data_IF_498377070871
#
_entry.id   IF_498377070871
#
_cell.length_a   1.000
_cell.length_b   1.000
_cell.length_c   1.000
_cell.angle_alpha   90.00
_cell.angle_beta   90.00
_cell.angle_gamma   90.00
#
_symmetry.space_group_name_H-M   'P 1'
#
loop_
_entity.id
_entity.type
_entity.pdbx_description
1 polymer ?
#
# COMPACT_ATOMS: atom_id res chain seq x y z
N UNK A 1 -63.51 10.56 2.94
CA UNK A 1 -62.15 10.32 3.14
C UNK A 1 -61.10 9.91 2.37
N UNK A 2 -60.14 10.64 1.82
CA UNK A 2 -59.53 10.74 0.77
C UNK A 2 -57.94 10.07 1.49
N UNK A 3 -57.45 8.98 0.99
CA UNK A 3 -56.38 8.06 1.68
C UNK A 3 -55.05 9.55 1.20
N UNK A 4 -54.47 9.94 1.48
CA UNK A 4 -53.29 10.97 1.53
C UNK A 4 -51.82 9.56 1.52
N UNK A 5 -51.56 9.20 0.56
CA UNK A 5 -50.06 8.84 0.23
C UNK A 5 -49.09 9.64 0.31
N UNK A 6 -47.91 9.09 1.88
CA UNK A 6 -47.27 9.78 2.08
C UNK A 6 -45.66 9.00 1.27
N UNK A 7 -45.51 9.99 -0.18
CA UNK A 7 -44.28 9.19 -1.33
C UNK A 7 -42.88 9.50 -0.67
N UNK A 8 -42.43 8.40 0.65
CA UNK A 8 -40.84 8.55 0.64
C UNK A 8 -40.23 7.91 -0.54
N UNK A 9 -39.25 9.21 -0.76
CA UNK A 9 -38.15 8.33 -1.67
C UNK A 9 -37.33 8.47 -0.89
N UNK A 10 -36.99 7.88 -0.66
CA UNK A 10 -35.29 7.31 0.16
C UNK A 10 -34.54 7.31 -0.72
N UNK A 11 -33.92 8.45 -0.88
CA UNK A 11 -32.23 8.77 -1.45
C UNK A 11 -30.98 7.93 -0.83
N UNK A 12 -30.71 7.27 -1.15
CA UNK A 12 -29.46 6.75 -0.78
C UNK A 12 -28.09 7.44 -0.91
N UNK A 13 -27.73 8.15 -0.40
CA UNK A 13 -26.53 9.32 -0.32
C UNK A 13 -25.26 7.97 0.13
N UNK A 14 -24.93 7.91 -1.25
CA UNK A 14 -23.30 6.82 -1.23
C UNK A 14 -22.78 7.97 -0.65
N UNK A 15 -22.09 8.07 0.43
CA UNK A 15 -20.76 9.08 0.33
C UNK A 15 -19.19 7.76 0.18
N UNK A 16 -18.99 8.14 -0.95
CA UNK A 16 -17.64 8.07 -1.48
C UNK A 16 -16.58 8.29 -0.30
N UNK A 17 -15.81 7.45 0.19
CA UNK A 17 -14.72 7.97 1.19
C UNK A 17 -13.47 8.12 0.33
N UNK A 18 -12.67 9.51 0.28
CA UNK A 18 -11.40 9.84 -0.46
C UNK A 18 -10.26 9.82 1.04
N UNK A 19 -9.04 9.37 0.33
CA UNK A 19 -7.74 9.65 1.11
C UNK A 19 -7.68 10.98 1.29
N UNK A 20 -7.40 11.93 1.95
CA UNK A 20 -6.89 12.94 2.23
C UNK A 20 -5.57 13.21 1.82
N UNK A 21 -4.42 14.39 1.47
CA UNK A 21 -3.24 14.59 1.16
C UNK A 21 -2.32 14.02 2.18
N UNK A 22 -1.20 13.51 1.34
CA UNK A 22 -0.51 13.34 2.80
C UNK A 22 -0.14 14.17 4.19
N UNK A 23 -0.17 13.59 5.18
CA UNK A 23 -0.21 14.80 5.97
C UNK A 23 1.60 15.27 6.46
N UNK A 24 2.36 14.64 5.84
CA UNK A 24 3.71 14.66 5.25
C UNK A 24 4.19 14.10 3.77
N UNK A 25 4.88 15.08 3.02
CA UNK A 25 5.07 14.27 1.97
C UNK A 25 6.95 15.57 1.50
N UNK A 26 7.74 14.85 0.98
CA UNK A 26 8.93 15.51 0.50
C UNK A 26 8.79 16.09 -0.98
N UNK A 27 9.88 16.81 -0.77
CA UNK A 27 10.58 16.79 -2.53
C UNK A 27 10.58 16.19 -2.97
N UNK A 28 10.91 15.42 -4.32
CA UNK A 28 11.92 14.52 -5.08
C UNK A 28 13.36 14.78 -4.99
N UNK A 29 14.16 14.23 -3.90
CA UNK A 29 15.73 13.79 -3.92
C UNK A 29 16.14 13.05 -4.13
N UNK A 30 17.58 13.23 -4.74
CA UNK A 30 18.50 12.07 -5.14
C UNK A 30 19.10 10.86 -3.95
N UNK A 31 18.53 9.54 -4.30
CA UNK A 31 19.49 8.84 -3.56
C UNK A 31 20.46 7.73 -4.58
N UNK A 32 21.40 7.30 -4.00
CA UNK A 32 22.41 6.24 -4.73
C UNK A 32 22.30 5.20 -3.95
N UNK A 33 22.88 3.97 -4.25
CA UNK A 33 22.51 2.82 -3.93
C UNK A 33 24.69 2.50 -4.10
N UNK A 34 25.30 1.98 -2.91
CA UNK A 34 27.10 1.83 -2.81
C UNK A 34 27.43 3.30 -2.22
N UNK A 35 26.57 4.01 -1.83
CA UNK A 35 26.97 4.98 -1.52
C UNK A 35 26.16 5.34 0.53
N UNK A 36 27.19 5.34 1.23
CA UNK A 36 26.81 4.84 2.86
C UNK A 36 26.14 6.27 3.44
N UNK A 37 26.56 7.44 2.55
CA UNK A 37 25.63 8.60 3.32
C UNK A 37 24.39 8.21 2.99
N UNK A 38 23.60 7.30 2.14
CA UNK A 38 22.19 7.06 1.63
C UNK A 38 21.62 5.55 2.44
N UNK A 39 22.41 5.11 3.62
CA UNK A 39 21.95 3.81 4.07
C UNK A 39 22.41 4.12 5.14
N UNK A 40 21.78 4.33 6.46
CA UNK A 40 20.56 4.55 6.29
C UNK A 40 20.47 5.87 5.99
N UNK A 41 19.08 6.67 5.18
CA UNK A 41 19.11 7.98 5.78
C UNK A 41 17.73 7.99 6.68
N UNK A 42 17.62 9.36 7.18
CA UNK A 42 16.53 9.18 8.05
C UNK A 42 15.24 10.83 7.49
N UNK A 43 14.38 10.31 7.46
CA UNK A 43 13.81 11.53 6.88
C UNK A 43 12.36 11.65 7.90
N UNK A 44 13.07 12.82 8.56
CA UNK A 44 11.86 13.56 9.93
C UNK A 44 10.70 14.01 9.41
N UNK A 45 9.28 13.39 9.69
CA UNK A 45 8.28 13.67 9.33
C UNK A 45 7.43 14.72 10.19
N UNK A 46 8.16 14.59 11.83
CA UNK A 46 7.52 15.47 12.91
C UNK A 46 5.70 14.95 12.91
N UNK A 47 5.21 13.91 12.72
CA UNK A 47 3.79 13.64 13.22
C UNK A 47 4.01 13.32 14.59
N UNK A 48 2.39 13.90 15.10
CA UNK A 48 2.32 13.96 16.64
C UNK A 48 2.40 12.02 16.81
N UNK A 49 1.95 11.20 15.98
CA UNK A 49 1.99 9.55 15.93
C UNK A 49 2.15 8.85 15.10
N UNK A 50 2.67 7.56 15.48
CA UNK A 50 3.24 6.93 14.18
C UNK A 50 1.78 6.78 12.93
N UNK A 51 2.75 6.37 11.81
CA UNK A 51 2.05 6.42 10.27
C UNK A 51 0.96 5.86 10.41
N UNK A 52 -0.46 6.00 9.23
CA UNK A 52 -0.85 4.76 9.29
C UNK A 52 -0.98 4.49 7.88
N UNK A 53 -0.28 4.95 7.12
CA UNK A 53 0.33 4.59 5.85
C UNK A 53 1.49 5.29 5.39
N UNK A 54 2.66 4.57 5.01
CA UNK A 54 3.74 5.35 4.36
C UNK A 54 4.22 4.74 2.82
N UNK A 55 4.18 5.35 1.98
CA UNK A 55 4.92 5.11 0.25
C UNK A 55 5.90 5.64 0.36
N UNK A 56 7.11 5.18 -0.43
CA UNK A 56 8.21 5.75 -0.26
C UNK A 56 8.50 5.21 -2.51
N UNK A 57 8.73 6.05 -2.81
CA UNK A 57 8.60 5.61 -4.68
C UNK A 57 9.91 6.72 -4.78
N UNK A 58 10.28 5.70 -6.11
CA UNK A 58 11.32 5.59 -7.06
C UNK A 58 11.12 6.35 -8.32
N UNK A 59 11.56 7.16 -8.73
CA UNK A 59 11.83 7.86 -10.18
C UNK A 59 13.15 7.80 -11.06
N UNK A 60 12.94 6.63 -11.91
CA UNK A 60 14.37 6.73 -12.69
C UNK A 60 14.36 8.36 -13.70
N UNK A 61 15.70 8.51 -13.30
CA UNK A 61 15.44 10.06 -14.54
C UNK A 61 15.60 9.43 -15.50
N UNK A 62 15.74 9.05 -16.19
CA UNK A 62 15.87 8.51 -17.75
C UNK A 62 14.84 7.94 -18.08
N UNK A 63 13.90 7.16 -17.71
CA UNK A 63 12.43 6.96 -18.35
C UNK A 63 11.49 7.50 -17.79
N UNK A 64 11.77 8.47 -16.26
CA UNK A 64 10.53 8.93 -15.88
C UNK A 64 9.37 7.78 -15.29
N UNK A 65 10.06 6.56 -14.99
CA UNK A 65 9.26 5.18 -14.69
C UNK A 65 8.98 5.31 -13.45
N UNK A 66 8.00 5.48 -12.25
CA UNK A 66 8.02 5.52 -10.73
C UNK A 66 7.83 4.39 -10.42
N UNK A 67 8.61 3.63 -9.14
CA UNK A 67 8.31 2.49 -8.66
C UNK A 67 8.20 2.90 -7.09
N UNK A 68 7.09 1.50 -6.75
CA UNK A 68 7.42 1.39 -5.33
C UNK A 68 8.64 0.83 -4.37
N UNK A 69 9.00 1.42 -3.51
CA UNK A 69 10.11 0.66 -2.63
C UNK A 69 9.59 -0.23 -1.77
N UNK A 70 10.14 -1.39 -1.34
CA UNK A 70 9.80 -2.12 -0.55
C UNK A 70 9.86 -1.90 1.06
N UNK A 71 8.45 -1.94 1.46
CA UNK A 71 8.58 -2.17 3.12
C UNK A 71 8.79 -3.35 4.36
N UNK A 72 9.17 -2.79 4.92
CA UNK A 72 9.52 -4.04 6.08
C UNK A 72 10.66 -4.99 5.33
N UNK A 73 11.60 -4.41 4.39
CA UNK A 73 12.85 -4.98 4.43
C UNK A 73 13.41 -5.50 3.06
N UNK A 74 14.49 -6.07 3.01
CA UNK A 74 14.96 -6.61 1.78
C UNK A 74 14.02 -8.53 1.82
N UNK A 75 14.19 -7.96 0.13
CA UNK A 75 13.42 -9.82 -0.46
C UNK A 75 14.69 -10.22 -0.92
N UNK A 76 15.50 -10.35 -0.80
CA UNK A 76 16.92 -10.55 -1.58
C UNK A 76 18.17 -9.90 -0.50
N UNK A 77 19.30 -10.86 -0.69
CA UNK A 77 20.37 -11.06 -0.33
C UNK A 77 21.63 -10.47 -0.92
N UNK A 78 22.53 -9.89 -0.73
CA UNK A 78 23.91 -9.57 -1.23
C UNK A 78 24.92 -10.36 -1.47
N UNK A 79 24.49 -11.45 -1.04
CA UNK A 79 25.50 -13.16 -0.93
C UNK A 79 25.27 -13.73 -1.95
N UNK A 80 24.11 -12.84 -3.14
CA UNK A 80 23.81 -14.45 -4.39
C UNK A 80 24.43 -13.90 -5.28
N UNK A 81 26.07 -14.66 -5.90
CA UNK A 81 26.92 -14.13 -6.35
C UNK A 81 26.47 -13.86 -7.93
N UNK A 82 26.83 -12.74 -9.02
CA UNK A 82 26.72 -12.62 -9.92
C UNK A 82 25.17 -11.80 -10.42
N UNK A 83 24.20 -12.14 -9.20
CA UNK A 83 22.66 -11.27 -9.21
C UNK A 83 22.96 -10.33 -9.29
N UNK A 84 21.43 -9.34 -9.72
CA UNK A 84 21.66 -7.93 -8.78
C UNK A 84 20.69 -7.98 -8.25
N UNK A 85 21.10 -7.83 -6.90
CA UNK A 85 19.68 -7.03 -5.93
C UNK A 85 19.24 -5.41 -6.00
N UNK A 86 18.16 -4.82 -5.71
CA UNK A 86 18.07 -3.60 -5.99
C UNK A 86 16.54 -3.05 -5.00
N UNK A 87 16.37 -1.33 -5.13
CA UNK A 87 15.04 -1.39 -4.57
C UNK A 87 15.64 -0.51 -3.10
N UNK A 88 14.65 0.17 -2.72
CA UNK A 88 14.88 0.71 -1.40
C UNK A 88 14.12 0.01 -0.35
N UNK A 89 15.05 -0.26 0.70
CA UNK A 89 13.69 -0.57 1.74
C UNK A 89 13.52 0.11 3.01
N UNK A 90 12.46 -0.08 3.48
CA UNK A 90 11.75 1.43 4.62
C UNK A 90 11.22 1.08 5.56
N UNK A 91 11.38 1.08 6.60
CA UNK A 91 10.48 0.96 7.85
C UNK A 91 10.50 2.90 9.00
N UNK A 92 9.53 2.71 9.62
CA UNK A 92 9.02 4.34 10.09
C UNK A 92 8.75 4.00 11.42
N UNK A 93 8.60 4.62 12.10
CA UNK A 93 8.45 5.17 13.70
C UNK A 93 7.53 6.34 13.98
N UNK A 94 7.55 7.16 15.01
CA UNK A 94 6.65 8.08 15.23
C UNK A 94 7.51 9.12 14.73
N UNK A 95 8.49 9.55 14.43
CA UNK A 95 9.04 10.51 14.23
C UNK A 95 9.86 10.43 12.68
N UNK A 96 10.41 9.63 12.18
CA UNK A 96 11.38 9.16 11.08
C UNK A 96 10.66 8.21 9.90
N UNK A 97 10.77 8.30 9.04
CA UNK A 97 11.10 7.16 8.18
C UNK A 97 12.40 6.74 7.79
N UNK A 98 12.80 5.55 7.85
CA UNK A 98 14.04 5.24 8.18
C UNK A 98 14.13 4.40 6.48
N UNK A 99 15.34 4.77 5.71
CA UNK A 99 15.14 4.73 3.95
C UNK A 99 16.48 3.54 4.06
N UNK A 100 16.89 2.66 3.06
CA UNK A 100 17.83 1.81 3.27
C UNK A 100 18.13 1.89 1.71
N UNK A 101 19.09 2.27 1.15
CA UNK A 101 19.98 2.11 -0.27
C UNK A 101 20.59 1.23 -0.05
N UNK A 102 20.70 0.01 -1.52
CA UNK A 102 21.37 -1.29 -1.08
C UNK A 102 23.02 -0.66 -0.98
N UNK A 103 23.66 -1.61 -0.66
CA UNK A 103 25.13 -1.40 -0.35
C UNK A 103 26.00 -2.50 0.05
N UNK A 104 26.67 -3.21 -1.30
CA UNK A 104 27.20 -4.50 -1.45
C UNK A 104 28.55 -4.34 -0.85
N UNK A 105 28.52 -5.05 0.40
CA UNK A 105 30.20 -5.10 0.96
C UNK A 105 31.08 -6.24 1.07
N UNK A 106 30.12 -7.12 -0.23
CA UNK A 106 30.86 -8.13 -0.72
C UNK A 106 31.52 -8.22 -2.23
N UNK A 107 32.18 -9.12 -2.96
CA UNK A 107 32.51 -8.74 -4.13
C UNK A 107 31.59 -9.57 -5.31
N UNK A 108 30.53 -10.16 -4.93
CA UNK A 108 29.76 -10.89 -5.19
C UNK A 108 28.50 -10.51 -6.31
N UNK A 109 28.10 -8.91 -5.98
CA UNK A 109 26.97 -8.50 -6.59
C UNK A 109 27.23 -7.49 -6.90
N UNK A 110 26.18 -7.13 -8.15
CA UNK A 110 26.26 -5.75 -8.30
C UNK A 110 24.63 -5.09 -7.91
N UNK A 111 24.59 -4.19 -8.14
CA UNK A 111 23.29 -3.19 -7.37
C UNK A 111 22.58 -2.31 -7.72
N UNK A 112 21.64 -2.14 -7.60
CA UNK A 112 21.20 -1.05 -8.33
C UNK A 112 19.44 -0.33 -6.94
N UNK A 113 19.15 1.23 -7.27
CA UNK A 113 18.14 1.45 -6.84
C UNK A 113 17.17 0.91 -7.43
N UNK A 114 16.69 1.29 -8.63
CA UNK A 114 16.00 0.06 -9.82
C UNK A 114 16.52 -0.71 -10.27
N UNK A 115 15.99 -1.87 -10.54
CA UNK A 115 16.32 -2.72 -11.44
C UNK A 115 14.84 -3.77 -11.36
N UNK A 116 15.11 -4.36 -12.86
CA UNK A 116 14.16 -5.00 -13.37
C UNK A 116 14.56 -5.63 -15.03
N UNK A 117 14.10 -6.67 -15.53
CA UNK A 117 13.97 -7.40 -16.50
C UNK A 117 14.69 -8.07 -16.61
N UNK A 118 15.93 -8.33 -17.87
CA UNK A 118 16.82 -9.37 -18.05
C UNK A 118 16.21 -10.64 -18.43
N UNK A 119 17.00 -11.75 -18.84
CA UNK A 119 15.96 -12.94 -18.58
C UNK A 119 15.12 -13.14 -17.97
N UNK A 120 14.45 -12.92 -16.82
CA UNK A 120 13.56 -13.44 -15.61
C UNK A 120 12.65 -12.62 -15.60
N UNK A 121 12.65 -10.82 -15.68
CA UNK A 121 11.35 -10.54 -16.47
C UNK A 121 10.92 -10.13 -17.37
N UNK A 122 9.34 -9.97 -18.43
CA UNK A 122 9.33 -9.31 -19.42
C UNK A 122 9.83 -8.33 -19.71
N UNK A 123 11.29 -8.43 -19.69
CA UNK A 123 11.58 -6.96 -20.90
C UNK A 123 12.76 -7.39 -21.18
N UNK A 124 13.16 -6.80 -22.43
CA UNK A 124 14.51 -6.87 -23.34
C UNK A 124 15.46 -6.57 -23.31
N UNK A 125 15.54 -5.18 -22.56
CA UNK A 125 16.40 -4.93 -22.02
C UNK A 125 16.80 -5.07 -20.14
N UNK A 126 17.59 -5.13 -19.96
CA UNK A 126 18.21 -5.71 -18.13
C UNK A 126 18.05 -3.99 -17.94
N UNK A 127 17.39 -3.34 -16.82
CA UNK A 127 17.50 -2.28 -16.19
C UNK A 127 18.04 -1.99 -14.95
N UNK A 128 19.20 -1.32 -14.77
CA UNK A 128 19.75 -1.20 -13.72
C UNK A 128 20.12 0.11 -13.38
N UNK A 129 19.78 1.23 -12.22
CA UNK A 129 19.98 2.04 -11.76
C UNK A 129 20.63 2.30 -10.68
N UNK A 130 21.70 3.02 -10.55
CA UNK A 130 22.51 3.22 -9.11
C UNK A 130 22.16 4.20 -8.42
N UNK A 131 21.29 5.03 -9.21
CA UNK A 131 20.89 6.68 -8.85
C UNK A 131 19.32 6.53 -9.02
N UNK A 132 18.81 7.02 -8.28
CA UNK A 132 16.60 7.56 -8.55
C UNK A 132 16.38 8.73 -8.06
N UNK A 133 15.55 9.32 -8.27
CA UNK A 133 14.83 10.46 -7.27
C UNK A 133 13.43 9.55 -6.30
N UNK A 134 13.89 10.35 -5.26
CA UNK A 134 12.92 9.41 -4.59
C UNK A 134 11.60 10.78 -3.86
N UNK A 135 11.25 9.82 -3.17
CA UNK A 135 9.70 10.71 -3.00
C UNK A 135 9.20 9.93 -1.73
N UNK A 136 8.78 10.58 -0.73
CA UNK A 136 8.70 10.12 0.76
C UNK A 136 6.96 10.55 1.08
N UNK A 137 6.01 10.03 1.10
CA UNK A 137 4.31 10.26 1.64
C UNK A 137 4.24 9.65 2.74
N UNK A 138 3.35 10.14 3.32
CA UNK A 138 3.39 9.66 5.05
C UNK A 138 2.22 10.12 5.41
N UNK A 139 0.91 9.33 5.53
CA UNK A 139 -0.56 9.45 6.22
C UNK A 139 -0.94 9.44 7.75
N UNK A 140 -1.13 10.40 8.36
CA UNK A 140 -1.54 10.04 9.73
C UNK A 140 -3.11 9.70 10.26
N UNK A 141 -4.15 9.47 10.70
CA UNK A 141 -5.21 10.09 11.00
C UNK A 141 -5.25 11.52 10.88
N UNK A 142 -6.42 12.24 10.17
CA UNK A 142 -7.29 11.53 9.95
C UNK A 142 -7.43 11.56 8.88
N UNK A 143 -6.31 11.73 7.87
CA UNK A 143 -6.19 12.08 6.43
C UNK A 143 -6.80 10.81 5.75
N UNK A 144 -6.48 9.78 6.38
CA UNK A 144 -7.17 8.32 5.50
C UNK A 144 -7.81 7.96 6.56
N UNK A 145 -9.56 8.11 6.08
CA UNK A 145 -10.82 7.88 6.98
C UNK A 145 -10.32 6.62 7.66
N UNK A 146 -11.21 6.63 8.86
CA UNK A 146 -10.88 4.94 9.88
C UNK A 146 -11.49 4.17 9.11
N UNK A 147 -10.55 3.04 8.67
CA UNK A 147 -10.88 1.80 8.10
C UNK A 147 -12.58 1.01 8.72
N UNK A 148 -12.52 0.39 7.53
CA UNK A 148 -13.84 -0.40 7.67
C UNK A 148 -14.14 -1.40 8.24
N UNK A 149 -12.81 -2.33 8.45
CA UNK A 149 -12.00 -3.38 9.31
C UNK A 149 -10.71 -2.75 10.06
N UNK A 150 -10.76 -3.35 11.13
CA UNK A 150 -9.19 -3.05 11.78
C UNK A 150 -9.02 -4.06 13.05
N UNK A 151 -8.39 -4.90 12.74
CA UNK A 151 -8.16 -6.02 14.16
C UNK A 151 -7.01 -4.95 15.35
N UNK A 152 -7.20 -5.74 16.47
CA UNK A 152 -6.29 -5.51 17.57
C UNK A 152 -4.75 -6.30 17.10
N UNK A 153 -3.46 -5.70 17.86
CA UNK A 153 -2.31 -6.19 17.37
C UNK A 153 -2.81 -7.98 17.46
N UNK A 154 -1.73 -8.43 16.74
CA UNK A 154 -2.12 -9.76 16.55
C UNK A 154 -0.27 -10.41 16.49
N UNK A 155 0.49 -11.33 17.72
CA UNK A 155 1.33 -11.62 17.84
C UNK A 155 2.22 -13.00 16.84
N UNK A 156 3.34 -12.44 16.37
CA UNK A 156 3.66 -13.56 15.48
C UNK A 156 5.55 -13.67 15.94
N UNK A 157 5.54 -14.92 16.59
CA UNK A 157 6.48 -15.07 17.49
C UNK A 157 7.62 -16.00 16.29
N UNK A 158 8.94 -15.75 16.35
CA UNK A 158 10.02 -17.18 15.64
C UNK A 158 10.12 -18.34 16.10
N UNK A 159 8.88 -18.94 17.44
CA UNK A 159 9.00 -19.99 17.48
C UNK A 159 7.38 -20.79 16.98
N UNK A 160 6.75 -19.81 16.53
CA UNK A 160 5.00 -19.85 15.89
C UNK A 160 4.74 -20.68 15.04
N UNK A 161 3.75 -21.00 14.60
CA UNK A 161 3.03 -21.34 13.41
C UNK A 161 4.04 -20.89 11.62
N UNK A 162 3.99 -19.57 11.78
CA UNK A 162 4.55 -18.66 11.14
C UNK A 162 3.29 -18.30 10.11
N UNK A 163 2.16 -18.75 10.33
CA UNK A 163 0.99 -18.29 9.63
C UNK A 163 0.07 -17.30 10.54
N UNK A 164 -1.06 -16.53 9.51
CA UNK A 164 -2.30 -16.43 10.64
C UNK A 164 -3.50 -15.86 9.27
N UNK A 165 -4.25 -16.07 9.88
CA UNK A 165 -5.58 -16.15 9.18
C UNK A 165 -6.98 -14.74 9.98
N UNK A 166 -7.05 -13.88 9.11
CA UNK A 166 -7.73 -12.96 9.70
C UNK A 166 -9.52 -12.90 8.85
N UNK A 167 -10.53 -13.18 9.46
CA UNK A 167 -11.46 -13.08 8.65
C UNK A 167 -12.58 -11.60 8.91
N UNK A 168 -12.65 -10.76 7.35
CA UNK A 168 -13.08 -9.72 7.32
C UNK A 168 -14.28 -9.68 6.75
N UNK A 169 -14.64 -10.24 5.81
CA UNK A 169 -16.12 -10.12 5.15
C UNK A 169 -16.31 -8.83 4.99
N UNK A 170 -15.73 -8.36 4.60
CA UNK A 170 -15.71 -7.04 3.60
C UNK A 170 -16.13 -7.16 2.61
N UNK A 171 -16.23 -8.12 1.44
CA UNK A 171 -16.35 -8.63 -0.02
C UNK A 171 -14.50 -8.38 -0.32
N UNK A 172 -14.39 -8.74 -1.67
CA UNK A 172 -13.19 -8.41 -2.35
C UNK A 172 -13.01 -7.09 -3.14
N UNK A 173 -14.24 -6.42 -3.50
CA UNK A 173 -14.39 -5.79 -4.73
C UNK A 173 -13.97 -3.95 -3.81
N UNK A 174 -12.87 -3.44 -4.00
CA UNK A 174 -12.68 -1.85 -3.66
C UNK A 174 -12.02 -1.96 -2.33
N UNK A 175 -11.44 -2.76 -2.05
CA UNK A 175 -10.77 -3.04 -0.80
C UNK A 175 -9.32 -2.35 -1.10
N UNK A 176 -8.63 -1.28 -0.28
CA UNK A 176 -7.74 -1.18 0.20
C UNK A 176 -7.20 -1.77 1.33
N UNK A 177 -6.33 -2.82 1.63
CA UNK A 177 -5.92 -3.81 2.45
C UNK A 177 -4.21 -3.39 2.27
N UNK A 178 -4.13 -3.02 4.04
CA UNK A 178 -2.61 -2.93 4.35
C UNK A 178 -2.40 -3.74 5.79
N UNK A 179 -1.66 -4.63 5.80
CA UNK A 179 -1.16 -5.62 6.82
C UNK A 179 0.29 -4.75 7.35
N UNK A 180 -0.22 -4.27 8.71
CA UNK A 180 1.06 -3.62 9.58
C UNK A 180 1.66 -4.42 10.29
N UNK A 181 3.17 -4.20 10.36
CA UNK A 181 3.91 -4.72 11.02
C UNK A 181 4.28 -4.26 12.11
N UNK A 182 4.97 -4.28 13.63
CA UNK A 182 5.94 -3.76 14.40
C UNK A 182 6.35 -4.85 15.31
N UNK A 183 7.47 -4.42 15.77
CA UNK A 183 8.67 -4.62 16.70
C UNK A 183 9.36 -4.24 16.96
N UNK A 184 10.00 -4.41 17.67
CA UNK A 184 11.28 -4.27 18.44
C UNK A 184 12.47 -4.60 17.95
N UNK A 185 13.19 -3.63 17.60
CA UNK A 185 14.72 -4.05 16.77
C UNK A 185 15.73 -5.02 17.92
N UNK A 186 15.94 -6.07 17.95
CA UNK A 186 16.48 -7.19 18.44
C UNK A 186 18.49 -6.06 18.47
N UNK A 187 18.74 -5.27 17.76
CA UNK A 187 20.21 -4.63 17.50
C UNK A 187 19.66 -3.57 18.38
N UNK A 188 20.51 -3.09 18.82
CA UNK A 188 20.81 -1.67 20.00
C UNK A 188 19.99 -0.46 20.33
N UNK A 189 18.92 -0.64 21.03
CA UNK A 189 18.16 0.30 21.53
C UNK A 189 17.48 1.30 20.45
N UNK A 190 16.96 0.84 19.25
CA UNK A 190 15.91 1.03 17.84
C UNK A 190 14.49 0.99 18.42
N UNK A 191 13.72 2.01 18.78
CA UNK A 191 12.51 2.01 19.35
C UNK A 191 11.40 0.73 18.63
N UNK A 192 10.57 0.53 18.84
CA UNK A 192 9.05 0.09 17.82
C UNK A 192 9.39 0.85 16.56
N UNK A 193 9.67 -0.41 15.60
CA UNK A 193 9.55 -0.20 14.36
C UNK A 193 8.49 -0.11 13.80
N UNK A 194 7.73 0.43 12.35
CA UNK A 194 6.47 -0.21 11.68
C UNK A 194 6.91 -0.55 10.49
N UNK A 195 6.45 -1.54 9.49
CA UNK A 195 6.30 -1.25 8.44
C UNK A 195 5.00 -1.82 7.76
N UNK A 196 4.87 -2.23 6.78
CA UNK A 196 3.62 -2.74 5.74
C UNK A 196 4.12 -4.41 4.80
N UNK A 197 3.31 -5.62 5.47
CA UNK A 197 3.85 -6.79 4.74
C UNK A 197 3.65 -6.25 3.22
N UNK A 198 4.44 -7.36 2.26
CA UNK A 198 4.57 -7.38 1.28
C UNK A 198 3.06 -8.43 0.70
N UNK A 199 3.19 -8.45 -1.22
CA UNK A 199 2.10 -9.40 -1.33
C UNK A 199 2.62 -10.75 -1.77
N UNK A 200 3.99 -10.69 -2.49
CA UNK A 200 4.24 -12.14 -2.91
C UNK A 200 6.53 -12.05 -2.51
N UNK A 201 6.36 -12.96 -2.57
CA UNK A 201 7.54 -13.39 -1.98
C UNK A 201 8.07 -13.46 -4.17
N UNK A 202 9.68 -13.03 -3.94
CA UNK A 202 10.43 -12.78 -5.33
C UNK A 202 11.39 -13.96 -5.43
N UNK A 203 11.68 -14.46 -4.17
CA UNK A 203 12.69 -15.37 -4.07
C UNK A 203 12.41 -16.54 -2.66
N UNK A 204 12.68 -17.91 -3.31
CA UNK A 204 12.22 -18.67 -2.24
C UNK A 204 13.44 -19.79 -1.74
N UNK A 205 14.82 -19.44 -2.46
CA UNK A 205 15.96 -20.36 -2.18
C UNK A 205 16.80 -19.42 -1.32
N UNK A 206 17.58 -19.99 -0.74
CA UNK A 206 18.80 -19.57 0.16
C UNK A 206 18.42 -18.02 1.25
N UNK A 207 19.54 -18.53 2.31
CA UNK A 207 18.85 -18.18 3.72
C UNK A 207 19.61 -17.32 4.79
N UNK A 208 19.75 -16.31 4.18
CA UNK A 208 20.21 -14.78 6.09
C UNK A 208 19.36 -14.34 5.33
N UNK A 209 18.66 -13.15 6.45
CA UNK A 209 18.23 -12.10 6.85
C UNK A 209 16.77 -11.91 5.84
N UNK A 210 15.96 -12.73 5.23
CA UNK A 210 14.82 -12.25 4.31
C UNK A 210 13.94 -11.51 5.38
N UNK A 211 13.23 -10.26 4.94
CA UNK A 211 12.35 -9.95 5.64
C UNK A 211 11.23 -9.46 4.95
N UNK A 212 10.15 -8.82 5.57
CA UNK A 212 8.91 -8.93 5.37
C UNK A 212 7.92 -9.86 5.78
N UNK A 213 6.94 -9.19 5.94
CA UNK A 213 6.17 -10.35 6.27
C UNK A 213 4.84 -10.40 5.08
N UNK A 214 4.44 -11.66 4.46
CA UNK A 214 3.92 -11.90 2.99
C UNK A 214 2.22 -12.12 3.81
N UNK A 215 1.39 -11.73 3.14
CA UNK A 215 -0.39 -11.17 3.07
C UNK A 215 -0.76 -11.58 1.54
N UNK A 216 -1.67 -12.56 1.13
CA UNK A 216 -2.76 -12.32 0.36
C UNK A 216 -4.44 -12.08 0.67
N UNK A 217 -5.33 -11.71 0.59
CA UNK A 217 -6.47 -11.50 0.60
C UNK A 217 -7.65 -12.07 -0.60
N UNK A 218 -8.60 -12.80 0.44
CA UNK A 218 -9.53 -12.69 -0.93
C UNK A 218 -11.11 -11.90 -0.17
N UNK A 219 -12.40 -12.77 -0.85
CA UNK A 219 -13.34 -12.16 -0.40
C UNK A 219 -13.76 -11.91 1.58
N UNK A 220 -13.24 -12.89 2.22
CA UNK A 220 -13.62 -13.23 3.30
C UNK A 220 -12.38 -12.98 4.48
N UNK A 221 -11.27 -13.19 3.92
CA UNK A 221 -9.91 -13.66 4.81
C UNK A 221 -9.01 -12.79 3.93
N UNK A 222 -7.98 -12.54 5.45
CA UNK A 222 -6.77 -12.09 5.10
C UNK A 222 -5.98 -13.52 5.71
N UNK A 223 -4.64 -13.62 4.73
CA UNK A 223 -4.32 -14.78 4.84
C UNK A 223 -2.42 -14.01 4.85
N UNK A 224 -1.80 -14.81 6.60
CA UNK A 224 0.11 -14.00 6.89
C UNK A 224 0.66 -14.50 6.50
N UNK A 225 1.76 -14.71 6.47
CA UNK A 225 2.88 -15.62 6.63
C UNK A 225 4.04 -14.79 6.78
N UNK A 226 5.11 -15.46 8.15
CA UNK A 226 6.04 -14.85 8.04
C UNK A 226 7.16 -16.17 7.81
N UNK A 227 8.74 -15.93 7.49
CA UNK A 227 9.88 -15.93 7.20
C UNK A 227 9.99 -17.07 8.96
N UNK A 228 10.18 -18.60 8.41
CA UNK A 228 10.57 -19.15 9.50
C UNK A 228 11.61 -20.06 9.07
N UNK A 229 12.55 -20.38 9.94
CA UNK A 229 14.03 -21.23 9.77
C UNK A 229 13.15 -22.68 9.49
N UNK A 230 13.52 -23.66 8.58
CA UNK A 230 13.38 -25.29 8.04
C UNK A 230 14.53 -25.37 9.21
N UNK A 231 14.82 -25.64 9.90
CA UNK A 231 16.31 -26.15 10.74
C UNK A 231 16.45 -27.73 10.78
N UNK A 232 15.15 -28.16 9.72
CA UNK A 232 15.16 -30.11 9.18
C UNK A 232 16.10 -29.87 7.58
N UNK A 233 16.15 -29.19 7.46
CA UNK A 233 16.53 -29.04 5.88
C UNK A 233 18.17 -28.08 5.33
N UNK A 234 18.32 -27.24 6.46
CA UNK A 234 19.34 -26.49 6.35
C UNK A 234 20.60 -26.62 7.49
N UNK A 235 21.54 -27.46 6.87
CA UNK A 235 22.85 -28.23 7.98
C UNK A 235 23.16 -26.77 8.79
N UNK A 236 23.39 -25.08 8.38
CA UNK A 236 23.72 -24.13 9.12
C UNK A 236 23.10 -22.87 8.36
N UNK A 237 21.67 -22.86 9.41
CA UNK A 237 21.26 -21.88 9.15
C UNK A 237 21.68 -20.87 9.33
N UNK A 238 22.13 -19.49 8.00
CA UNK A 238 23.30 -18.44 8.09
C UNK A 238 22.42 -17.05 8.62
N UNK A 239 21.27 -17.62 9.50
CA UNK A 239 20.84 -15.76 10.34
C UNK A 239 19.07 -16.14 10.46
N UNK A 240 18.27 -15.84 11.13
CA UNK A 240 16.63 -16.37 11.43
C UNK A 240 16.03 -15.49 10.54
N UNK A 241 14.91 -15.09 9.98
CA UNK A 241 14.35 -14.38 9.20
C UNK A 241 13.65 -13.62 10.03
N UNK A 242 13.38 -12.33 9.32
CA UNK A 242 12.87 -10.99 10.61
C UNK A 242 11.29 -11.06 10.13
N UNK A 243 10.89 -10.21 11.04
CA UNK A 243 9.26 -9.17 10.23
C UNK A 243 9.72 -8.22 9.70
N UNK A 244 11.44 -7.36 9.98
CA UNK A 244 11.38 -6.28 9.69
C UNK A 244 12.50 -6.61 9.46
N UNK A 245 13.03 -6.32 8.57
CA UNK A 245 15.06 -5.83 8.42
C UNK A 245 15.45 -5.72 7.15
N UNK A 246 16.79 -4.62 7.56
CA UNK A 246 17.49 -4.03 6.56
C UNK A 246 18.78 -3.98 7.00
N UNK A 247 19.77 -5.39 6.55
CA UNK A 247 20.41 -5.44 7.40
C UNK A 247 21.08 -6.28 6.20
N UNK A 248 23.25 -6.47 6.37
CA UNK A 248 23.35 -7.81 5.46
C UNK A 248 22.75 -7.20 3.70
N UNK A 249 24.06 -6.00 3.19
CA UNK A 249 23.98 -5.84 1.95
C UNK A 249 22.71 -4.62 1.66
N UNK A 250 22.40 -4.08 2.89
CA UNK A 250 21.24 -2.68 2.85
C UNK A 250 21.99 -1.52 3.86
N UNK A 251 22.72 -1.89 5.10
CA UNK A 251 23.61 -1.38 6.27
C UNK A 251 24.54 -2.30 6.44
N UNK A 252 25.60 -1.62 7.66
CA UNK A 252 26.12 -2.04 8.34
C UNK A 252 25.28 -2.95 8.97
N UNK A 253 25.70 -4.34 9.81
CA UNK A 253 24.50 -5.00 10.38
C UNK A 253 25.02 -4.80 11.51
N UNK A 254 25.94 -4.18 12.03
CA UNK A 254 25.98 -3.96 13.55
C UNK A 254 25.85 -2.41 14.15
N UNK A 255 25.23 -1.43 13.22
CA UNK A 255 25.60 -0.03 13.34
C UNK A 255 24.48 0.41 13.01
N UNK A 256 23.41 0.22 12.41
CA UNK A 256 22.79 1.08 11.45
C UNK A 256 21.47 0.21 10.96
N UNK A 257 21.42 -0.90 11.41
CA UNK A 257 20.83 -2.02 10.86
C UNK A 257 19.08 -1.73 11.72
N UNK A 258 17.97 -2.81 11.22
CA UNK A 258 16.98 -2.62 11.74
C UNK A 258 17.13 -4.49 11.28
N UNK A 259 16.72 -5.18 12.43
CA UNK A 259 16.24 -6.58 13.06
C UNK A 259 15.17 -6.66 13.93
N UNK A 260 14.20 -7.18 13.45
CA UNK A 260 13.12 -7.42 14.23
C UNK A 260 12.48 -8.57 13.91
N UNK A 261 13.30 -9.73 14.79
CA UNK A 261 12.84 -10.89 14.87
C UNK A 261 11.62 -11.72 15.02
N UNK A 262 11.11 -10.98 16.47
CA UNK A 262 9.77 -10.69 16.98
C UNK A 262 8.28 -9.53 17.26
N UNK A 263 7.09 -9.47 16.98
CA UNK A 263 6.57 -8.26 16.72
C UNK A 263 5.03 -9.31 16.67
N UNK A 264 4.14 -8.19 15.93
CA UNK A 264 3.21 -7.96 15.65
C UNK A 264 2.90 -7.53 14.66
N UNK A 265 1.30 -8.12 14.22
CA UNK A 265 0.40 -7.83 12.96
C UNK A 265 -1.01 -7.00 13.16
N UNK A 266 -1.10 -5.83 12.40
CA UNK A 266 -2.48 -5.78 12.06
C UNK A 266 -2.85 -5.81 10.94
N UNK A 267 -3.99 -6.00 10.84
CA UNK A 267 -4.82 -6.00 9.32
C UNK A 267 -5.93 -4.41 9.38
N UNK A 268 -5.66 -3.80 8.57
CA UNK A 268 -6.98 -2.25 8.07
C UNK A 268 -6.80 -2.45 6.96
N UNK A 269 -8.67 -2.55 6.59
CA UNK A 269 -9.20 -2.67 5.40
C UNK A 269 -10.14 -1.48 5.08
N UNK A 270 -10.07 -1.08 4.17
CA UNK A 270 -11.03 0.12 3.75
C UNK A 270 -11.81 -0.33 2.29
N UNK A 271 -13.46 -0.19 2.04
CA UNK A 271 -14.01 -0.50 1.52
C UNK A 271 -14.74 0.98 0.76
N UNK A 272 -14.75 1.39 -0.56
CA UNK A 272 -15.71 2.41 -1.21
C UNK A 272 -14.42 3.74 -1.16
N UNK A 273 -13.21 3.32 -0.79
CA UNK A 273 -12.29 4.57 -1.10
C UNK A 273 -13.04 4.80 -2.46
N UNK A 274 -12.73 6.22 -2.93
CA UNK A 274 -12.65 6.77 -4.38
C UNK A 274 -11.77 6.06 -5.48
N UNK A 275 -11.94 5.75 -6.33
CA UNK A 275 -10.96 5.12 -7.44
C UNK A 275 -11.20 5.79 -8.50
N UNK A 276 -10.36 6.80 -8.64
CA UNK A 276 -9.56 7.44 -10.20
C UNK A 276 -9.39 6.78 -11.39
N UNK A 277 -9.07 5.32 -11.32
CA UNK A 277 -9.08 4.34 -12.49
C UNK A 277 -8.94 3.29 -11.65
N UNK A 278 -9.53 2.38 -12.85
CA UNK A 278 -9.24 0.57 -12.68
C UNK A 278 -9.25 0.05 -13.73
N UNK A 279 -8.23 -1.30 -13.90
CA UNK A 279 -8.30 -1.50 -15.17
C UNK A 279 -7.97 -3.19 -14.65
N UNK A 280 -8.33 -4.79 -15.38
CA UNK A 280 -7.94 -5.57 -15.08
C UNK A 280 -7.53 -6.56 -16.30
N UNK A 281 -6.54 -7.39 -15.91
CA UNK A 281 -5.92 -8.02 -17.08
C UNK A 281 -5.79 -9.15 -17.06
N UNK A 282 -5.96 -10.31 -17.73
CA UNK A 282 -5.51 -11.61 -17.65
C UNK A 282 -4.09 -11.65 -18.10
N UNK A 283 -3.59 -12.44 -17.23
CA UNK A 283 -1.68 -12.72 -17.42
C UNK A 283 -1.47 -14.27 -17.65
N UNK A 284 -0.58 -14.41 -18.19
CA UNK A 284 0.30 -15.83 -18.42
C UNK A 284 1.42 -15.97 -18.63
N UNK A 285 2.42 -16.35 -17.68
CA UNK A 285 3.59 -16.18 -17.77
C UNK A 285 4.53 -17.16 -18.72
N UNK A 286 3.61 -18.17 -19.13
CA UNK A 286 3.97 -19.41 -20.50
C UNK A 286 3.80 -18.53 -21.61
N UNK A 287 2.58 -17.90 -22.04
CA UNK A 287 2.67 -16.76 -22.84
C UNK A 287 3.05 -15.72 -23.60
N UNK A 288 2.98 -14.82 -22.15
CA UNK A 288 3.41 -13.25 -22.05
C UNK A 288 4.95 -13.25 -21.66
N UNK A 289 5.79 -13.05 -23.14
CA UNK A 289 6.71 -12.47 -23.24
C UNK A 289 7.30 -11.53 -22.77
N UNK A 290 6.45 -10.22 -23.15
CA UNK A 290 6.79 -8.50 -23.27
C UNK A 290 5.80 -8.05 -21.88
N UNK A 291 7.04 -6.71 -21.30
CA UNK A 291 5.98 -5.69 -20.36
C UNK A 291 4.92 -5.60 -20.88
N UNK A 292 3.93 -5.95 -20.10
CA UNK A 292 2.39 -5.24 -20.62
C UNK A 292 2.36 -3.67 -20.01
N UNK A 293 2.09 -2.95 -21.28
CA UNK A 293 1.51 -1.42 -21.13
C UNK A 293 0.38 -0.95 -20.76
N UNK A 294 -0.38 -0.56 -19.88
CA UNK A 294 -1.56 0.06 -19.25
C UNK A 294 -2.30 1.00 -20.18
N UNK A 295 -2.28 1.54 -20.57
CA UNK A 295 -3.16 3.07 -20.27
C UNK A 295 -4.03 3.67 -19.95
N UNK A 296 -3.59 4.90 -19.03
CA UNK A 296 -4.06 5.72 -17.88
C UNK A 296 -5.61 6.67 -18.35
N UNK A 297 -5.50 6.60 -19.74
CA UNK A 297 -6.65 6.98 -20.52
C UNK A 297 -6.56 9.13 -20.48
N UNK A 298 -6.94 9.58 -19.67
CA UNK A 298 -7.46 10.64 -20.17
C UNK A 298 -6.97 11.28 -18.41
N UNK A 299 -6.30 10.64 -17.90
CA UNK A 299 -5.55 11.30 -16.97
C UNK A 299 -4.97 12.48 -17.35
N UNK A 300 -4.84 13.11 -16.64
CA UNK A 300 -3.47 14.32 -16.63
C UNK A 300 -2.29 14.39 -15.77
N UNK A 301 -1.33 14.89 -16.00
CA UNK A 301 0.07 14.15 -14.98
C UNK A 301 -0.04 14.88 -13.84
N UNK A 302 -0.94 16.10 -13.67
CA UNK A 302 -1.33 16.35 -12.34
C UNK A 302 -2.06 15.84 -11.68
N UNK A 303 -3.10 14.93 -12.12
CA UNK A 303 -4.04 13.86 -11.57
C UNK A 303 -3.00 13.06 -11.05
N UNK A 304 -2.35 12.64 -11.79
CA UNK A 304 -1.28 11.29 -11.43
C UNK A 304 -0.93 11.61 -10.72
N UNK A 305 0.12 12.56 -10.45
CA UNK A 305 0.89 13.28 -9.21
C UNK A 305 0.07 13.32 -7.90
N UNK A 306 -1.10 12.89 -7.87
CA UNK A 306 -1.92 12.76 -6.53
C UNK A 306 -2.93 11.43 -6.29
N UNK A 307 -2.21 10.33 -7.18
CA UNK A 307 -2.45 8.97 -7.07
C UNK A 307 -1.83 8.64 -6.86
N UNK A 308 -2.48 7.57 -5.35
CA UNK A 308 -1.30 6.12 -5.02
C UNK A 308 -2.30 4.90 -6.06
N UNK A 309 -0.89 3.92 -6.49
CA UNK A 309 -1.22 3.43 -7.39
C UNK A 309 -0.98 1.56 -6.73
N UNK A 310 -2.26 1.07 -6.37
CA UNK A 310 -2.15 -0.12 -5.82
C UNK A 310 -2.11 -1.36 -7.38
N UNK A 311 -0.97 -1.93 -7.46
CA UNK A 311 -1.08 -3.29 -8.75
C UNK A 311 -1.06 -4.73 -7.74
N UNK A 312 -2.57 -5.53 -8.12
CA UNK A 312 -2.65 -6.74 -7.11
C UNK A 312 -3.08 -7.57 -8.23
N UNK A 313 -2.35 -9.22 -8.19
CA UNK A 313 -2.59 -10.06 -8.53
C UNK A 313 -3.29 -11.12 -8.23
N UNK A 314 -4.39 -11.59 -8.72
CA UNK A 314 -5.76 -12.66 -8.28
C UNK A 314 -4.71 -14.23 -8.60
N UNK A 315 -4.60 -14.85 -7.92
CA UNK A 315 -4.46 -16.70 -8.08
C UNK A 315 -5.66 -16.71 -8.62
N UNK A 316 -5.43 -18.28 -9.50
CA UNK A 316 -6.72 -18.39 -10.35
C UNK A 316 -6.83 -20.25 -10.35
N UNK A 317 -5.63 -20.72 -9.26
CA UNK A 317 -5.61 -21.96 -9.25
C UNK A 317 -5.30 -22.22 -7.90
N UNK A 318 -4.74 -23.70 -7.52
CA UNK A 318 -4.21 -24.25 -6.46
C UNK A 318 -4.74 -23.83 -4.81
N UNK A 319 -4.09 -24.07 -3.93
CA UNK A 319 -4.47 -23.45 -2.08
C UNK A 319 -4.97 -22.32 -2.01
N UNK A 320 -4.91 -21.36 -2.93
CA UNK A 320 -5.11 -19.73 -2.76
C UNK A 320 -5.36 -19.03 -3.93
N UNK A 321 -6.19 -20.14 -4.37
CA UNK A 321 -7.73 -20.10 -5.50
C UNK A 321 -8.27 -18.64 -5.17
N UNK A 322 -8.44 -17.61 -5.48
CA UNK A 322 -9.15 -16.50 -5.73
C UNK A 322 -8.68 -15.10 -4.23
N UNK A 323 -7.20 -15.72 -3.78
CA UNK A 323 -6.76 -14.42 -3.39
C UNK A 323 -5.94 -13.88 -4.05
N UNK A 324 -5.67 -12.48 -3.19
CA UNK A 324 -4.94 -11.14 -4.32
C UNK A 324 -4.09 -11.10 -3.47
N UNK A 325 -2.75 -10.80 -3.92
CA UNK A 325 -1.31 -10.37 -3.59
C UNK A 325 -1.02 -9.31 -4.46
N UNK A 326 0.18 -8.25 -3.39
CA UNK A 326 0.06 -7.24 -4.08
C UNK A 326 1.70 -7.32 -4.54
N UNK A 327 1.72 -6.48 -5.72
CA UNK A 327 2.65 -6.49 -6.86
C UNK A 327 3.73 -5.74 -6.44
N UNK A 328 5.03 -5.84 -6.69
CA UNK A 328 6.30 -5.25 -6.14
C UNK A 328 6.54 -3.73 -7.34
N UNK A 329 7.91 -3.17 -6.97
CA UNK A 329 7.92 -1.97 -7.51
C UNK A 329 10.01 -2.49 -7.94
N UNK A 330 10.46 -3.40 -7.54
CA UNK A 330 11.43 -3.48 -8.04
C UNK A 330 11.98 -5.23 -7.70
N UNK A 331 12.49 -5.63 -9.00
CA UNK A 331 12.86 -7.40 -9.11
C UNK A 331 14.39 -7.46 -9.13
N UNK A 332 14.83 -8.78 -8.49
CA UNK A 332 16.31 -8.84 -8.94
C UNK A 332 16.76 -8.71 -9.91
N UNK A 333 17.88 -8.78 -10.68
CA UNK A 333 18.05 -9.89 -12.05
C UNK A 333 18.97 -10.85 -11.88
N UNK A 334 18.38 -12.13 -11.61
CA UNK A 334 18.90 -13.47 -11.62
C UNK A 334 19.96 -14.00 -12.82
N UNK A 335 20.98 -14.55 -12.92
CA UNK A 335 21.69 -15.30 -13.82
C UNK A 335 20.68 -16.45 -13.70
N UNK A 336 20.27 -16.93 -14.53
CA UNK A 336 19.78 -18.50 -14.82
C UNK A 336 20.80 -19.28 -14.72
N UNK A 337 22.19 -19.33 -15.30
CA UNK A 337 23.59 -20.44 -15.55
C UNK A 337 23.67 -20.43 -13.90
N UNK A 338 23.92 -19.67 -13.09
CA UNK A 338 24.41 -19.92 -11.54
C UNK A 338 23.24 -20.68 -11.06
N UNK A 339 22.07 -20.54 -10.96
CA UNK A 339 20.83 -21.40 -10.41
C UNK A 339 19.65 -21.76 -11.37
N UNK A 340 19.75 -23.14 -12.59
CA UNK A 340 19.03 -23.14 -13.43
C UNK A 340 17.95 -23.49 -12.51
N UNK A 341 17.54 -24.14 -11.00
CA UNK A 341 16.69 -24.71 -10.77
C UNK A 341 15.61 -23.60 -9.60
N UNK A 342 16.07 -22.30 -9.70
CA UNK A 342 15.66 -21.40 -8.77
C UNK A 342 14.12 -21.05 -9.14
N UNK A 343 13.13 -21.39 -9.02
CA UNK A 343 11.98 -20.59 -8.58
C UNK A 343 12.00 -18.97 -8.46
N UNK A 344 11.59 -17.98 -8.93
CA UNK A 344 11.09 -16.98 -8.64
C UNK A 344 9.99 -15.95 -9.15
N UNK A 345 9.66 -15.26 -8.77
CA UNK A 345 7.91 -14.72 -9.12
C UNK A 345 7.48 -13.34 -8.58
N UNK A 346 6.52 -12.99 -8.28
CA UNK A 346 5.97 -11.99 -8.40
C UNK A 346 6.18 -10.80 -9.29
N UNK A 347 4.87 -9.80 -9.71
CA UNK A 347 4.34 -9.07 -10.38
C UNK A 347 5.43 -7.58 -10.29
N UNK A 348 5.88 -7.43 -11.03
CA UNK A 348 6.48 -6.10 -11.25
C UNK A 348 5.83 -4.69 -11.92
N UNK A 349 5.95 -3.77 -11.30
CA UNK A 349 4.63 -2.87 -12.12
C UNK A 349 5.70 -1.39 -11.54
N UNK A 350 5.28 -0.53 -12.61
CA UNK A 350 5.67 1.43 -12.44
C UNK A 350 4.81 1.76 -13.42
N UNK A 351 4.60 3.07 -12.95
CA UNK A 351 3.69 4.46 -13.37
C UNK A 351 4.51 5.31 -13.72
N UNK A 352 3.99 6.03 -15.09
CA UNK A 352 4.44 7.32 -15.48
C UNK A 352 3.12 8.05 -16.00
N UNK A 353 3.29 9.03 -16.58
CA UNK A 353 2.35 10.12 -16.80
C UNK A 353 1.43 9.98 -18.17
N UNK A 354 1.79 8.27 -18.56
CA UNK A 354 0.55 7.96 -19.38
C UNK A 354 0.23 6.38 -19.15
N UNK A 355 0.79 5.50 -18.77
CA UNK A 355 0.93 4.45 -18.37
C UNK A 355 1.35 3.66 -16.96
N UNK A 356 0.73 2.55 -16.55
CA UNK A 356 0.84 1.45 -15.77
C UNK A 356 2.04 0.26 -16.78
N UNK A 357 3.19 0.48 -16.47
CA UNK A 357 4.02 -1.02 -16.73
C UNK A 357 3.97 -1.90 -15.85
N UNK A 358 3.84 -2.98 -16.20
CA UNK A 358 3.76 -4.37 -15.84
C UNK A 358 4.77 -5.32 -16.23
N UNK A 359 5.48 -5.72 -15.22
CA UNK A 359 6.57 -6.53 -15.83
C UNK A 359 6.36 -8.25 -15.26
N UNK A 360 6.22 -9.17 -16.31
CA UNK A 360 6.24 -10.71 -15.65
C UNK A 360 6.78 -11.50 -15.29
N UNK A 361 7.14 -12.33 -14.78
CA UNK A 361 8.24 -12.86 -14.43
C UNK A 361 8.11 -13.50 -15.88
N UNK A 362 9.52 -14.27 -16.17
CA UNK A 362 9.62 -15.21 -17.69
C UNK A 362 10.42 -16.71 -16.97
N UNK A 363 10.68 -17.33 -18.26
CA UNK A 363 10.97 -18.74 -18.21
C UNK A 363 10.36 -19.69 -17.58
N UNK A 364 10.36 -20.67 -17.57
CA UNK A 364 10.03 -22.39 -16.84
C UNK A 364 10.03 -21.76 -15.41
N UNK A 365 10.97 -20.80 -14.67
CA UNK A 365 10.72 -21.17 -13.54
C UNK A 365 10.37 -19.43 -12.67
N UNK A 366 9.89 -18.41 -13.90
CA UNK A 366 9.15 -17.46 -13.46
C UNK A 366 7.76 -17.63 -13.16
N UNK A 367 7.28 -16.96 -11.80
CA UNK A 367 5.89 -17.65 -11.62
C UNK A 367 4.94 -16.36 -11.13
N UNK A 368 3.76 -15.71 -11.49
CA UNK A 368 2.98 -14.72 -11.32
C UNK A 368 2.89 -14.50 -9.90
N UNK A 369 2.87 -15.36 -8.92
CA UNK A 369 2.83 -15.30 -7.58
C UNK A 369 3.59 -16.76 -7.17
N UNK A 370 3.97 -16.91 -5.80
CA UNK A 370 5.50 -17.88 -5.37
C UNK A 370 5.11 -17.53 -4.06
N UNK A 371 4.67 -18.85 -3.56
CA UNK A 371 4.28 -18.41 -1.72
C UNK A 371 4.79 -20.19 -1.52
N UNK A 372 6.19 -20.21 -1.13
CA UNK A 372 7.35 -21.75 -0.70
C UNK A 372 7.94 -21.06 0.80
N UNK A 373 8.76 -22.08 1.24
CA UNK A 373 9.83 -22.09 2.41
C UNK A 373 10.33 -20.98 1.84
N UNK A 374 11.05 -19.94 2.85
CA UNK A 374 10.43 -19.80 4.90
C UNK A 374 9.21 -19.68 4.75
N UNK A 375 8.33 -19.31 4.28
CA UNK A 375 7.14 -18.39 4.33
C UNK A 375 5.81 -19.62 4.75
N UNK A 376 5.55 -19.46 6.14
CA UNK A 376 4.45 -20.50 6.86
C UNK A 376 4.96 -21.21 7.19
N UNK A 377 6.10 -21.52 6.99
CA UNK A 377 7.10 -23.17 6.76
C UNK A 377 6.57 -23.74 5.80
N UNK A 378 5.99 -23.36 4.69
CA UNK A 378 5.70 -23.52 3.13
C UNK A 378 3.70 -23.91 3.48
N UNK A 379 2.82 -23.62 4.49
CA UNK A 379 1.75 -23.67 4.73
C UNK A 379 0.93 -23.03 3.96
N UNK A 380 -0.24 -23.68 3.01
CA UNK A 380 -0.56 -23.21 1.54
C UNK A 380 0.63 -22.96 0.68
N UNK A 381 1.64 -23.52 0.47
CA UNK A 381 2.61 -23.37 -0.79
C UNK A 381 1.33 -22.98 -1.90
N UNK A 382 2.14 -21.95 -2.74
CA UNK A 382 1.70 -21.93 -4.25
C UNK A 382 2.24 -21.55 -5.46
N UNK A 383 2.53 -21.59 -6.20
CA UNK A 383 3.25 -20.98 -7.44
C UNK A 383 2.16 -21.57 -8.37
N UNK A 384 2.28 -20.00 -9.02
CA UNK A 384 1.18 -19.96 -10.33
C UNK A 384 1.81 -19.08 -11.52
N UNK A 385 1.32 -19.76 -12.67
CA UNK A 385 1.82 -18.91 -13.80
C UNK A 385 0.89 -18.08 -14.53
N UNK A 386 -0.06 -18.31 -13.97
CA UNK A 386 -1.38 -17.67 -14.46
C UNK A 386 -2.46 -16.87 -13.63
N UNK A 387 -2.63 -15.58 -13.44
CA UNK A 387 -3.24 -14.93 -12.72
C UNK A 387 -4.17 -13.26 -13.57
N UNK A 388 -4.81 -12.82 -12.60
CA UNK A 388 -5.73 -11.77 -12.74
C UNK A 388 -5.40 -10.58 -12.20
N UNK A 389 -4.28 -10.08 -13.26
CA UNK A 389 -3.79 -8.39 -12.20
C UNK A 389 -4.79 -7.18 -12.35
N UNK A 390 -5.31 -6.68 -11.32
CA UNK A 390 -6.07 -5.64 -11.01
C UNK A 390 -5.04 -4.59 -10.87
N UNK A 391 -5.25 -2.74 -11.69
CA UNK A 391 -4.68 -2.08 -11.38
C UNK A 391 -5.74 -1.15 -10.54
N UNK A 392 -5.37 -0.22 -9.50
CA UNK A 392 -6.35 0.86 -8.77
C UNK A 392 -5.41 1.58 -8.80
N UNK A 393 -6.29 2.96 -8.96
CA UNK A 393 -5.77 4.43 -8.37
C UNK A 393 -6.72 5.25 -7.74
N UNK A 394 -6.07 5.27 -6.66
CA UNK A 394 -6.50 6.29 -5.40
C UNK A 394 -6.16 7.33 -5.38
N UNK A 395 -7.42 8.06 -5.58
CA UNK A 395 -7.04 9.83 -5.13
C UNK A 395 -6.81 9.66 -3.92
N UNK A 396 -5.91 11.12 -3.34
CA UNK A 396 -5.99 11.95 -2.53
C UNK A 396 -5.66 13.61 -3.19
N UNK A 397 -7.28 13.61 -2.36
CA UNK A 397 -7.85 15.10 -3.25
C UNK A 397 -8.16 16.12 -1.67
N UNK A 398 -7.97 17.26 -1.13
CA UNK A 398 -8.51 18.31 -0.71
C UNK A 398 -10.20 17.33 -0.68
N UNK A 399 -10.67 17.57 0.43
CA UNK A 399 -12.21 17.67 -0.19
C UNK A 399 -12.08 19.23 -0.38
N UNK A 400 -12.96 19.50 -1.72
CA UNK A 400 -13.31 20.28 -2.13
C UNK A 400 -14.56 20.68 -1.75
N UNK A 401 -14.64 21.14 -0.52
CA UNK A 401 -15.97 21.76 -0.14
C UNK A 401 -17.01 20.61 -0.05
N UNK A 402 -17.07 20.74 1.38
CA UNK A 402 -18.40 19.75 1.78
C UNK A 402 -19.72 20.25 0.96
N UNK A 403 -20.18 20.14 -0.62
CA UNK A 403 -21.69 20.41 -1.01
C UNK A 403 -22.65 19.64 -0.14
N UNK A 404 -22.90 20.49 0.94
CA UNK A 404 -23.92 20.04 1.88
C UNK A 404 -24.99 20.61 0.79
N UNK A 405 -26.26 19.53 0.17
CA UNK A 405 -27.38 19.90 -0.43
C UNK A 405 -28.70 20.04 0.75
N UNK A 406 -28.89 21.57 0.80
CA UNK A 406 -30.08 21.88 1.23
C UNK A 406 -31.21 21.53 0.29
N UNK A 407 -32.13 20.59 0.70
CA UNK A 407 -33.70 20.50 0.34
C UNK A 407 -34.32 21.54 0.90
N UNK A 408 -34.93 22.35 0.51
CA UNK A 408 -36.02 23.06 0.72
C UNK A 408 -37.51 22.53 0.85
N UNK A 409 -38.39 22.04 1.07
CA UNK A 409 -39.65 21.31 1.86
C UNK A 409 -41.08 22.66 2.08
N UNK A 410 -41.74 22.73 1.10
CA UNK A 410 -42.82 23.71 1.04
C UNK A 410 -44.15 22.76 2.01
N UNK A 411 -44.22 22.73 2.81
CA UNK A 411 -45.72 22.21 3.67
C UNK A 411 -46.85 22.90 2.71
N UNK A 412 -48.16 22.35 2.48
CA UNK A 412 -49.36 22.82 1.94
C UNK A 412 -49.54 23.92 3.79
N UNK A 413 -49.24 24.84 3.38
CA UNK A 413 -50.06 25.79 4.16
C UNK A 413 -49.46 26.33 5.36
N UNK A 414 -48.28 26.27 5.77
CA UNK A 414 -47.46 26.61 7.07
C UNK A 414 -45.87 26.99 6.44
N UNK A 415 -45.25 27.61 7.55
CA UNK A 415 -43.50 28.04 7.39
C UNK A 415 -42.90 27.04 6.74
N UNK A 416 -42.11 27.73 5.75
CA UNK A 416 -40.78 26.58 5.24
C UNK A 416 -39.94 26.25 6.79
N UNK A 417 -39.48 24.76 6.61
CA UNK A 417 -39.22 24.45 7.76
C UNK A 417 -37.36 24.26 6.90
N UNK A 418 -36.51 25.04 7.25
CA UNK A 418 -35.39 23.79 6.62
C UNK A 418 -34.66 22.83 7.56
N UNK A 419 -34.89 21.59 6.98
CA UNK A 419 -34.39 20.67 7.69
C UNK A 419 -33.08 20.14 6.76
N UNK A 420 -31.77 20.19 7.56
CA UNK A 420 -30.37 19.75 7.09
C UNK A 420 -30.83 18.42 7.32
N UNK A 421 -30.59 18.08 5.70
CA UNK A 421 -30.47 16.89 5.27
C UNK A 421 -29.08 16.54 5.67
N UNK A 422 -28.00 16.45 6.62
CA UNK A 422 -26.73 15.77 7.03
C UNK A 422 -26.93 15.79 8.48
N UNK A 423 -26.93 14.39 8.17
CA UNK A 423 -26.33 13.97 9.60
C UNK A 423 -24.98 13.89 9.78
N UNK A 424 -23.89 14.22 8.99
CA UNK A 424 -22.57 13.98 8.96
C UNK A 424 -22.05 15.61 8.75
N UNK A 425 -22.48 16.67 8.57
CA UNK A 425 -22.07 18.23 8.45
C UNK A 425 -21.69 18.76 10.07
N UNK A 426 -22.10 18.00 10.78
CA UNK A 426 -22.09 18.20 12.54
C UNK A 426 -21.33 16.64 13.21
N UNK A 427 -20.02 16.88 13.52
CA UNK A 427 -19.22 15.81 14.10
C UNK A 427 -19.32 16.95 15.64
N UNK A 428 -20.15 17.07 16.03
CA UNK A 428 -20.67 17.46 17.34
C UNK A 428 -22.20 17.16 17.68
N UNK A 429 -21.74 16.42 18.64
CA UNK A 429 -22.45 15.09 19.32
C UNK A 429 -24.39 15.85 20.25
N UNK A 430 -24.34 17.03 19.40
CA UNK A 430 -25.99 17.50 19.81
C UNK A 430 -26.48 18.07 18.53
N UNK A 431 -27.11 17.41 17.87
CA UNK A 431 -27.73 17.38 16.25
C UNK A 431 -29.22 18.84 16.28
N UNK A 432 -28.50 20.02 16.46
CA UNK A 432 -29.47 20.92 16.44
C UNK A 432 -29.81 21.06 15.36
N UNK A 433 -31.61 21.51 15.21
CA UNK A 433 -31.68 22.40 13.81
C UNK A 433 -31.52 23.15 13.61
N UNK A 434 -31.40 23.88 12.51
CA UNK A 434 -31.18 25.18 12.15
C UNK A 434 -32.40 25.56 11.61
N UNK A 435 -33.66 26.57 12.44
CA UNK A 435 -34.58 26.70 11.77
C UNK A 435 -34.92 28.46 11.79
N UNK A 436 -35.07 28.96 10.61
CA UNK A 436 -35.77 29.99 10.76
C UNK A 436 -36.80 30.51 11.25
N UNK A 437 -37.62 31.10 11.75
CA UNK A 437 -39.04 31.30 11.73
C UNK A 437 -39.50 32.87 11.20
N UNK A 438 -39.76 32.84 10.50
CA UNK A 438 -41.04 34.17 9.73
C UNK A 438 -41.97 33.99 10.42
N UNK A 439 -42.12 34.56 11.08
CA UNK A 439 -43.62 35.03 11.29
C UNK A 439 -43.59 36.93 11.13
N UNK A 440 -44.60 37.29 10.14
CA UNK A 440 -45.02 38.23 9.55
C UNK A 440 -44.65 39.81 10.58
N UNK A 441 -43.28 40.02 10.16
CA UNK A 441 -42.99 41.68 10.69
C UNK A 441 -41.94 41.70 11.37
N UNK A 442 -41.51 40.57 12.01
CA UNK A 442 -39.83 40.19 12.36
C UNK A 442 -39.28 39.03 12.33
N UNK A 443 -37.85 39.71 11.57
CA UNK A 443 -37.20 38.07 11.34
C UNK A 443 -35.96 38.14 12.83
N UNK A 444 -36.33 37.21 13.58
CA UNK A 444 -35.43 36.97 14.74
C UNK A 444 -34.43 35.26 14.20
N UNK A 445 -32.96 35.94 13.89
CA UNK A 445 -32.25 34.81 13.87
C UNK A 445 -32.20 34.05 14.95
N UNK A 446 -32.29 33.07 15.30
CA UNK A 446 -31.48 31.67 16.05
C UNK A 446 -30.33 31.18 16.13
N UNK A 447 -29.09 31.97 16.56
CA UNK A 447 -27.71 31.46 16.42
C UNK A 447 -27.69 29.81 17.70
N UNK A 448 -27.25 29.32 16.81
CA UNK A 448 -26.89 27.73 17.22
C UNK A 448 -25.73 27.16 16.55
N UNK A 449 -24.54 27.85 16.76
CA UNK A 449 -23.16 27.64 16.38
C UNK A 449 -22.09 28.35 16.22
N UNK A 450 -21.32 28.53 16.98
CA UNK A 450 -20.54 29.21 17.44
C UNK A 450 -18.92 29.59 16.35
N UNK A 451 -19.06 30.61 16.14
CA UNK A 451 -17.78 31.15 15.50
C UNK A 451 -17.03 30.59 13.55
N UNK A 452 -18.29 30.80 13.02
CA UNK A 452 -17.91 31.07 11.50
C UNK A 452 -18.93 31.79 11.16
N UNK A 453 -18.38 32.65 10.28
CA UNK A 453 -19.66 33.98 9.59
C UNK A 453 -20.11 32.85 8.28
N UNK A 454 -21.16 32.94 8.24
CA UNK A 454 -22.08 32.25 7.12
C UNK A 454 -23.10 33.12 6.32
N UNK A 455 -22.97 33.65 5.19
CA UNK A 455 -23.49 34.51 4.78
C UNK A 455 -24.86 33.95 3.82
N UNK A 456 -25.99 34.04 4.39
CA UNK A 456 -27.23 33.40 3.56
C UNK A 456 -27.98 34.92 2.61
N UNK A 457 -27.48 34.89 1.34
CA UNK A 457 -28.10 35.80 0.80
C UNK A 457 -29.56 35.45 0.16
N UNK A 458 -30.66 36.15 0.66
CA UNK A 458 -32.30 35.71 0.24
C UNK A 458 -32.70 36.22 -0.88
N UNK A 459 -33.20 35.96 -2.07
CA UNK A 459 -33.50 36.68 -2.87
C UNK A 459 -35.04 36.75 -3.13
N UNK A 460 -35.31 37.18 -2.47
CA UNK A 460 -37.10 37.65 -3.01
C UNK A 460 -37.29 37.89 -4.41
N UNK A 461 -37.84 37.11 -5.44
CA UNK A 461 -37.98 38.03 -6.80
C UNK A 461 -39.55 38.62 -6.55
N UNK A 462 -39.81 39.98 -6.26
CA UNK A 462 -41.27 40.95 -6.84
C UNK A 462 -42.16 40.02 -8.07
#
# INVERSE_FOLDING_TARGET
MQATGLLLLLSTCRMVKSMGMPSFQTDWFIMEAQNESYSPLLINHNLPSVPLKVDVLMKDEVSGVVFSASPGGAMWDDDLKGSTYCGISYAYDDHVVRLHAPYSTNEYTFTGIICHGGNTWSATDEIVRVRALVKVLVWSEPEIPSPDFMTKWIAMSSSGLGYAEVEHNLGRDHVLLLVQVRGYSDEDNTGPWYAQAIGSSQDPYDVKHRAAVVYGFNATLVRIWRGLIDTSRVPEPKGPPCLICMTDGWTDFYKNGISVSEGEIRVLAWHQLEIKFQETKLIDTNVDSSMLQVPLGSLTEDEIDRLTFTVTTEVLDGSNEGFVFTALGAAPILLVDEAPDREYGGVVYGFSSGHVNIWLPSGQNGHVIILRNPWGLGWNRQTSKVGRVRIVAWSWEQPTSRECHFKLWRGKGGPVHLIPCAKECCDVGLGGCVGVSASVGRCQFFKALDDAPFNVSVYTRT
#
